data_IF_471541238045
#
_entry.id   IF_471541238045
#
_cell.length_a   1.000
_cell.length_b   1.000
_cell.length_c   1.000
_cell.angle_alpha   90.00
_cell.angle_beta   90.00
_cell.angle_gamma   90.00
#
_symmetry.space_group_name_H-M   'P 1'
#
loop_
_entity.id
_entity.type
_entity.pdbx_description
1 polymer ?
#
# COMPACT_ATOMS: atom_id res chain seq x y z
N UNK A 1 5.28 -30.91 -13.83
CA UNK A 1 5.66 -30.35 -12.04
C UNK A 1 4.28 -29.10 -11.64
N UNK A 2 4.45 -29.94 -10.35
CA UNK A 2 2.95 -29.29 -10.03
C UNK A 2 3.31 -27.47 -9.60
N UNK A 3 2.05 -26.63 -10.70
CA UNK A 3 2.10 -25.32 -10.05
C UNK A 3 2.55 -24.77 -9.26
N UNK A 4 2.51 -25.08 -8.04
CA UNK A 4 3.22 -24.63 -6.89
C UNK A 4 4.56 -24.85 -6.74
N UNK A 5 5.24 -25.22 -7.29
CA UNK A 5 6.90 -24.97 -7.82
C UNK A 5 7.11 -24.15 -8.27
N UNK A 6 6.59 -23.60 -9.58
CA UNK A 6 7.05 -22.39 -10.35
C UNK A 6 6.35 -21.17 -9.45
N UNK A 7 5.19 -21.25 -8.62
CA UNK A 7 4.43 -20.08 -7.75
C UNK A 7 5.79 -19.65 -7.00
N UNK A 8 6.51 -20.44 -5.86
CA UNK A 8 7.71 -20.81 -4.92
C UNK A 8 8.83 -19.83 -5.74
N UNK A 9 9.12 -20.43 -6.99
CA UNK A 9 10.33 -20.06 -7.67
C UNK A 9 10.10 -18.67 -7.95
N UNK A 10 8.99 -18.11 -8.61
CA UNK A 10 9.05 -16.57 -8.86
C UNK A 10 8.47 -15.80 -7.76
N UNK A 11 7.80 -16.08 -6.57
CA UNK A 11 8.39 -15.43 -5.30
C UNK A 11 9.24 -15.15 -4.77
N UNK A 12 10.35 -16.18 -4.83
CA UNK A 12 11.95 -16.21 -4.72
C UNK A 12 12.48 -15.42 -5.56
N UNK A 13 12.31 -16.00 -6.69
CA UNK A 13 12.84 -14.21 -7.13
C UNK A 13 12.53 -12.89 -7.57
N UNK A 14 11.29 -12.42 -7.32
CA UNK A 14 10.68 -11.11 -7.28
C UNK A 14 11.32 -10.48 -5.77
N UNK A 15 11.33 -11.75 -4.75
CA UNK A 15 11.69 -11.01 -3.43
C UNK A 15 13.08 -10.51 -3.45
N UNK A 16 13.93 -11.85 -4.14
CA UNK A 16 15.63 -11.27 -4.44
C UNK A 16 15.63 -9.95 -4.95
N UNK A 17 14.67 -9.41 -6.16
CA UNK A 17 15.06 -8.10 -7.09
C UNK A 17 14.44 -7.06 -5.58
N UNK A 18 13.42 -7.52 -4.82
CA UNK A 18 12.89 -6.45 -3.84
C UNK A 18 13.89 -6.04 -3.04
N UNK A 19 14.53 -7.13 -2.27
CA UNK A 19 15.75 -7.04 -1.33
C UNK A 19 16.93 -6.69 -2.26
N UNK A 20 17.27 -6.64 -3.97
CA UNK A 20 18.09 -5.78 -4.26
C UNK A 20 17.90 -4.55 -4.39
N UNK A 21 16.82 -4.53 -4.50
CA UNK A 21 16.24 -2.84 -4.41
C UNK A 21 16.44 -2.10 -3.04
N UNK A 22 16.06 -2.86 -2.10
CA UNK A 22 16.28 -2.23 -0.38
C UNK A 22 18.16 -1.66 -0.39
N UNK A 23 18.56 -2.80 -1.13
CA UNK A 23 20.09 -2.96 -0.95
C UNK A 23 20.50 -1.57 -1.46
N UNK A 24 20.12 -1.32 -2.36
CA UNK A 24 20.50 -0.49 -3.70
C UNK A 24 20.36 1.08 -3.20
N UNK A 25 19.33 1.03 -2.43
CA UNK A 25 19.09 2.51 -1.78
C UNK A 25 19.26 3.44 -0.74
N UNK A 26 20.73 3.10 -0.50
CA UNK A 26 21.42 3.84 -0.05
C UNK A 26 21.79 3.85 1.55
N UNK A 27 21.04 3.30 2.40
CA UNK A 27 20.62 3.39 3.80
C UNK A 27 21.13 2.48 4.44
N UNK A 28 21.94 1.25 3.57
CA UNK A 28 22.35 -0.16 4.35
C UNK A 28 20.93 -0.77 4.46
N UNK A 29 20.84 -2.03 5.17
CA UNK A 29 19.96 -3.07 5.39
C UNK A 29 18.63 -2.58 6.26
N UNK A 30 18.19 -1.87 6.20
CA UNK A 30 16.86 -1.25 6.56
C UNK A 30 15.86 -1.82 7.06
N UNK A 31 16.27 -2.31 8.59
CA UNK A 31 15.22 -2.88 9.05
C UNK A 31 14.02 -2.93 9.21
N UNK A 32 12.83 -3.28 9.60
CA UNK A 32 11.43 -2.52 9.92
C UNK A 32 11.43 -2.04 10.83
N UNK A 33 11.53 -0.85 10.73
CA UNK A 33 11.15 0.87 11.94
C UNK A 33 10.16 1.54 11.86
N UNK A 34 9.80 1.75 13.20
CA UNK A 34 9.11 3.19 13.31
C UNK A 34 9.70 4.17 13.49
N UNK A 35 9.96 5.21 12.42
CA UNK A 35 10.21 6.17 12.46
C UNK A 35 9.73 7.40 12.25
N UNK A 36 9.44 8.20 12.92
CA UNK A 36 8.41 9.75 13.69
C UNK A 36 6.93 8.86 13.38
N UNK A 37 7.03 8.16 13.82
CA UNK A 37 4.84 7.52 14.10
C UNK A 37 4.39 6.59 12.76
N UNK A 38 5.52 7.15 11.72
CA UNK A 38 5.59 6.07 10.27
C UNK A 38 5.89 4.84 10.59
N UNK A 39 5.17 3.64 9.98
CA UNK A 39 6.02 2.35 9.70
C UNK A 39 6.95 2.37 8.86
N UNK A 40 8.11 2.06 8.73
CA UNK A 40 8.81 1.95 7.76
C UNK A 40 8.73 0.68 7.49
N UNK A 41 8.61 -0.27 6.25
CA UNK A 41 8.16 -1.08 6.00
C UNK A 41 10.40 -1.90 6.14
N UNK A 42 10.79 -1.65 5.69
CA UNK A 42 12.25 -1.53 4.90
C UNK A 42 12.58 -2.64 4.16
N UNK A 43 13.32 -3.60 4.17
CA UNK A 43 13.75 -5.03 3.27
C UNK A 43 12.51 -5.62 3.05
N UNK A 44 11.86 -5.98 4.64
CA UNK A 44 11.39 -6.75 4.29
C UNK A 44 9.77 -6.27 3.35
N UNK A 45 9.42 -5.78 3.90
CA UNK A 45 8.15 -4.69 2.86
C UNK A 45 8.92 -4.87 1.35
N UNK A 46 9.85 -4.11 1.27
CA UNK A 46 10.77 -4.32 -0.48
C UNK A 46 11.07 -5.65 -1.01
N UNK A 47 11.41 -6.62 -0.08
CA UNK A 47 10.93 -7.96 -0.38
C UNK A 47 9.82 -8.89 -1.13
N UNK A 48 8.50 -8.32 -0.11
CA UNK A 48 7.39 -9.07 -0.45
C UNK A 48 6.59 -8.13 -1.19
N UNK A 49 6.91 -7.26 -1.72
CA UNK A 49 6.00 -6.23 -2.78
C UNK A 49 6.76 -6.32 -4.18
N UNK A 50 8.20 -7.05 -4.11
CA UNK A 50 9.05 -7.25 -4.88
C UNK A 50 8.46 -9.12 -5.12
N UNK A 51 8.11 -9.43 -4.51
CA UNK A 51 7.57 -11.01 -4.54
C UNK A 51 6.12 -11.24 -5.18
N UNK A 52 5.20 -9.95 -4.69
CA UNK A 52 3.84 -9.96 -5.41
C UNK A 52 3.83 -9.21 -6.27
N UNK A 53 4.28 -8.61 -6.58
CA UNK A 53 4.67 -7.89 -8.22
C UNK A 53 5.34 -8.66 -9.11
N UNK A 54 6.82 -9.80 -8.86
CA UNK A 54 6.49 -10.68 -9.62
C UNK A 54 5.68 -11.57 -9.81
N UNK A 55 5.05 -12.49 -9.27
CA UNK A 55 3.77 -12.71 -9.12
C UNK A 55 2.28 -12.57 -9.93
N UNK A 56 1.97 -11.13 -9.81
CA UNK A 56 1.22 -10.46 -10.67
C UNK A 56 1.61 -10.23 -11.81
N UNK A 57 2.83 -10.10 -12.00
CA UNK A 57 3.28 -10.08 -13.20
C UNK A 57 3.21 -11.39 -13.96
N UNK A 58 4.17 -12.42 -13.66
CA UNK A 58 4.22 -13.60 -14.09
C UNK A 58 2.58 -13.99 -14.66
N UNK A 59 1.41 -14.35 -13.66
CA UNK A 59 0.41 -14.81 -13.29
C UNK A 59 -0.66 -13.88 -14.06
N UNK A 60 -0.72 -12.71 -14.39
CA UNK A 60 -1.39 -12.16 -15.93
C UNK A 60 -0.46 -12.14 -17.08
N UNK A 61 0.64 -12.04 -17.31
CA UNK A 61 1.11 -12.03 -18.53
C UNK A 61 2.21 -12.96 -18.85
N UNK A 62 2.33 -14.04 -18.15
CA UNK A 62 3.00 -14.46 -18.27
C UNK A 62 2.65 -16.34 -18.57
N UNK A 63 3.54 -17.42 -18.26
CA UNK A 63 2.81 -18.93 -18.65
C UNK A 63 1.91 -19.13 -17.73
N UNK A 64 1.68 -18.58 -16.31
CA UNK A 64 1.07 -18.79 -15.46
C UNK A 64 -0.50 -18.12 -15.34
N UNK A 65 -0.58 -17.73 -16.35
CA UNK A 65 -2.11 -16.93 -16.45
C UNK A 65 -3.52 -17.81 -17.13
N UNK A 66 -2.57 -19.22 -17.97
CA UNK A 66 -3.76 -19.64 -18.16
C UNK A 66 -3.58 -21.20 -17.32
N UNK A 67 -2.84 -21.34 -16.37
CA UNK A 67 -3.20 -22.10 -15.12
C UNK A 67 -4.55 -22.21 -14.10
N UNK A 68 -5.13 -23.45 -14.88
CA UNK A 68 -6.29 -23.61 -13.45
C UNK A 68 -6.16 -24.23 -12.47
N UNK A 69 -6.11 -23.37 -11.07
CA UNK A 69 -6.28 -24.14 -9.81
C UNK A 69 -7.14 -25.15 -9.43
N UNK A 70 -8.04 -24.95 -9.86
CA UNK A 70 -9.41 -25.77 -10.19
C UNK A 70 -9.67 -27.33 -10.01
N UNK A 71 -8.69 -27.44 -11.15
CA UNK A 71 -8.60 -29.02 -11.91
C UNK A 71 -8.13 -30.14 -11.07
N UNK A 72 -7.71 -29.20 -10.16
CA UNK A 72 -7.10 -30.89 -8.90
C UNK A 72 -7.96 -31.49 -8.58
N UNK A 73 -9.39 -31.50 -8.72
CA UNK A 73 -9.85 -32.38 -7.79
C UNK A 73 -11.44 -32.70 -8.54
N UNK A 74 -11.98 -31.86 -9.81
CA UNK A 74 -13.22 -32.73 -9.87
C UNK A 74 -13.54 -32.18 -11.33
N UNK A 75 -14.03 -33.13 -12.54
CA UNK A 75 -14.15 -32.72 -14.16
C UNK A 75 -15.69 -32.52 -14.03
N UNK A 76 -16.12 -31.88 -13.23
CA UNK A 76 -17.27 -31.21 -13.08
C UNK A 76 -17.59 -29.74 -12.17
N UNK A 77 -16.09 -29.31 -12.12
CA UNK A 77 -15.78 -27.71 -12.06
C UNK A 77 -16.65 -26.83 -12.77
N UNK A 78 -17.62 -25.95 -12.63
CA UNK A 78 -18.28 -25.41 -13.45
C UNK A 78 -17.62 -23.71 -13.41
N UNK A 79 -16.82 -23.73 -12.18
CA UNK A 79 -16.00 -22.37 -11.88
C UNK A 79 -14.59 -22.95 -11.67
N UNK A 80 -14.12 -22.14 -13.14
CA UNK A 80 -12.19 -22.03 -13.51
C UNK A 80 -11.68 -20.86 -12.63
N UNK A 81 -11.16 -21.25 -11.60
CA UNK A 81 -9.62 -20.35 -10.80
C UNK A 81 -8.77 -20.76 -11.43
N UNK A 82 -8.02 -19.66 -12.37
CA UNK A 82 -6.89 -19.45 -12.63
C UNK A 82 -6.27 -18.60 -12.00
N UNK A 83 -4.72 -18.56 -12.30
CA UNK A 83 -3.57 -18.23 -11.49
C UNK A 83 -3.58 -16.69 -12.23
N UNK A 84 -3.75 -16.22 -13.33
CA UNK A 84 -4.27 -15.28 -13.88
C UNK A 84 -5.50 -14.76 -13.31
N UNK A 85 -6.82 -14.98 -12.85
CA UNK A 85 -7.69 -14.53 -12.27
C UNK A 85 -7.54 -13.89 -10.77
N UNK A 86 -6.68 -15.16 -10.31
CA UNK A 86 -6.06 -14.52 -8.98
C UNK A 86 -5.38 -13.84 -8.31
N UNK A 87 -4.51 -13.32 -9.71
CA UNK A 87 -3.27 -12.32 -9.90
C UNK A 87 -4.09 -11.04 -10.03
N UNK A 88 -5.31 -10.83 -11.13
CA UNK A 88 -5.92 -10.13 -10.98
C UNK A 88 -7.19 -9.45 -10.14
N UNK A 89 -7.17 -10.24 -9.42
CA UNK A 89 -8.09 -10.18 -8.19
C UNK A 89 -7.09 -9.18 -7.14
N UNK A 90 -5.93 -9.94 -6.88
CA UNK A 90 -5.33 -9.42 -6.12
C UNK A 90 -4.83 -7.63 -6.73
N UNK A 91 -3.93 -7.23 -7.90
CA UNK A 91 -3.98 -6.02 -8.79
C UNK A 91 -4.62 -5.20 -8.15
N UNK A 92 -6.21 -5.62 -8.02
CA UNK A 92 -7.14 -4.46 -8.37
C UNK A 92 -7.68 -4.51 -6.82
N UNK A 93 -7.60 -5.47 -6.17
CA UNK A 93 -7.46 -5.16 -4.50
C UNK A 93 -6.27 -4.43 -4.14
N UNK A 94 -5.17 -3.89 -4.23
CA UNK A 94 -4.27 -3.35 -4.17
C UNK A 94 -4.74 -1.78 -4.49
N UNK A 95 -5.27 -1.95 -5.88
CA UNK A 95 -5.03 -0.80 -6.48
C UNK A 95 -6.48 0.20 -6.42
N UNK A 96 -7.55 -0.82 -6.07
CA UNK A 96 -8.91 -0.10 -5.09
C UNK A 96 -8.25 0.60 -3.65
N UNK A 97 -7.94 -0.33 -2.98
CA UNK A 97 -7.78 -0.08 -1.10
C UNK A 97 -6.81 1.07 -1.39
N UNK A 98 -5.70 1.30 -2.39
CA UNK A 98 -4.96 2.73 -2.62
C UNK A 98 -5.87 3.63 -3.07
N UNK A 99 -6.65 3.49 -4.04
CA UNK A 99 -7.63 4.93 -4.45
C UNK A 99 -8.39 5.20 -3.63
N UNK A 100 -9.03 4.22 -3.03
CA UNK A 100 -9.95 4.76 -1.99
C UNK A 100 -9.35 5.53 -0.37
N UNK A 101 -8.06 4.62 -0.37
CA UNK A 101 -7.46 5.43 0.72
C UNK A 101 -6.88 6.78 0.67
N UNK A 102 -6.77 7.36 -0.43
CA UNK A 102 -6.53 8.27 -0.84
C UNK A 102 -7.68 9.16 -1.11
N UNK A 103 -8.66 8.91 -1.85
CA UNK A 103 -9.78 9.64 -1.67
C UNK A 103 -10.10 10.66 -0.23
N UNK A 104 -9.94 8.98 0.63
CA UNK A 104 -10.55 9.24 2.28
C UNK A 104 -9.35 10.76 2.96
N UNK A 105 -7.99 10.50 2.36
CA UNK A 105 -7.05 11.10 2.62
C UNK A 105 -7.51 12.80 2.04
N UNK A 106 -8.10 12.98 0.78
CA UNK A 106 -8.12 14.14 0.39
C UNK A 106 -8.99 14.95 1.28
N UNK A 107 -10.33 14.14 1.36
CA UNK A 107 -11.42 15.00 2.43
C UNK A 107 -10.86 15.68 3.82
N UNK A 108 -9.78 14.46 4.17
CA UNK A 108 -9.47 15.07 5.70
C UNK A 108 -8.53 16.10 5.24
N UNK A 109 -7.65 16.50 4.29
CA UNK A 109 -7.06 17.69 3.75
C UNK A 109 -7.94 18.74 3.57
N UNK A 110 -9.04 18.75 2.63
CA UNK A 110 -10.10 19.59 2.39
C UNK A 110 -10.49 20.38 3.58
N UNK A 111 -11.18 19.06 4.57
CA UNK A 111 -11.45 19.72 6.20
C UNK A 111 -10.61 20.55 6.44
N UNK A 112 -9.12 20.22 7.31
CA UNK A 112 -7.97 20.29 7.74
C UNK A 112 -8.08 22.00 7.34
N UNK A 113 -7.91 22.30 6.05
CA UNK A 113 -7.89 23.35 5.25
C UNK A 113 -9.43 24.67 5.66
N UNK A 114 -10.18 24.09 5.79
CA UNK A 114 -11.53 24.63 6.03
C UNK A 114 -11.51 25.35 7.52
N UNK A 115 -11.05 23.69 8.25
CA UNK A 115 -11.06 24.14 9.68
C UNK A 115 -9.89 25.32 9.85
N UNK A 116 -8.60 25.13 9.43
CA UNK A 116 -7.19 25.81 9.84
C UNK A 116 -7.45 27.22 9.59
N UNK A 117 -8.39 27.33 8.47
CA UNK A 117 -8.89 29.57 8.40
C UNK A 117 -10.32 29.58 9.31
N UNK A 118 -10.54 29.02 9.82
CA UNK A 118 -11.98 29.35 11.41
C UNK A 118 -10.54 29.28 12.49
N UNK A 119 -9.58 28.56 12.56
CA UNK A 119 -9.43 29.02 13.95
C UNK A 119 -7.63 29.34 14.00
N UNK A 120 -7.55 30.14 15.00
CA UNK A 120 -6.32 31.05 15.50
C UNK A 120 -5.27 29.75 15.42
N UNK A 121 -4.27 29.18 14.30
CA UNK A 121 -2.80 28.81 14.25
C UNK A 121 -2.19 29.29 15.08
N UNK A 122 -1.14 29.05 15.80
CA UNK A 122 0.41 29.18 16.39
C UNK A 122 1.30 28.93 15.05
N UNK A 123 2.16 29.37 15.26
CA UNK A 123 3.27 28.63 13.94
C UNK A 123 4.69 27.18 14.16
N UNK A 124 3.91 26.72 15.75
CA UNK A 124 4.13 25.81 16.02
C UNK A 124 2.94 24.95 15.07
N UNK A 125 1.51 24.71 15.40
CA UNK A 125 0.52 24.07 15.12
C UNK A 125 0.60 24.17 13.83
N UNK A 126 1.02 25.19 12.80
CA UNK A 126 1.03 24.96 11.29
C UNK A 126 2.03 24.30 10.96
N UNK A 127 3.13 24.04 11.74
CA UNK A 127 4.36 22.73 11.44
C UNK A 127 3.93 21.61 11.92
N UNK A 128 2.96 21.55 13.07
CA UNK A 128 2.56 19.81 13.39
C UNK A 128 1.37 19.60 12.46
N UNK A 129 0.52 20.25 12.32
CA UNK A 129 -0.21 19.83 10.52
C UNK A 129 0.64 19.59 9.17
N UNK A 130 1.53 19.95 9.16
CA UNK A 130 2.49 19.89 7.68
C UNK A 130 3.38 18.83 8.16
N UNK A 131 3.53 18.25 8.87
CA UNK A 131 3.71 17.37 9.27
C UNK A 131 3.41 15.78 9.32
N UNK A 132 2.03 16.28 10.23
CA UNK A 132 1.23 15.33 10.23
C UNK A 132 0.61 14.34 9.31
N UNK A 133 0.04 13.23 9.39
CA UNK A 133 -1.00 12.42 8.70
C UNK A 133 -2.21 12.86 8.58
N UNK A 134 -3.12 12.62 7.41
CA UNK A 134 -4.43 13.83 6.87
C UNK A 134 -4.90 13.90 8.01
N UNK A 135 -5.19 12.20 8.87
CA UNK A 135 -5.87 12.75 10.10
C UNK A 135 -5.70 12.92 11.13
N UNK A 136 -4.35 12.71 11.41
CA UNK A 136 -4.14 13.73 12.85
C UNK A 136 -4.14 15.08 12.38
N UNK A 137 -3.77 15.71 10.85
CA UNK A 137 -3.61 16.89 10.83
C UNK A 137 -5.27 17.68 10.82
N UNK A 138 -6.11 17.41 10.55
CA UNK A 138 -7.39 17.52 10.90
C UNK A 138 -7.86 18.02 12.55
N UNK A 139 -7.23 16.56 13.52
CA UNK A 139 -7.39 16.66 14.66
C UNK A 139 -6.94 17.36 15.13
N UNK A 140 -5.38 17.94 15.17
CA UNK A 140 -4.72 19.04 15.57
C UNK A 140 -5.67 20.45 14.77
N UNK A 141 -5.81 20.84 14.19
CA UNK A 141 -6.54 22.34 13.48
C UNK A 141 -8.31 21.92 14.34
N UNK A 142 -8.63 20.99 14.69
CA UNK A 142 -10.04 21.38 15.33
C UNK A 142 -9.41 21.54 16.83
N UNK A 143 -8.61 21.25 17.11
CA UNK A 143 -7.99 21.25 18.90
C UNK A 143 -7.48 22.88 19.27
N UNK A 144 -7.19 23.29 18.14
CA UNK A 144 -6.69 24.93 17.79
C UNK A 144 -8.33 26.00 18.89
N UNK A 145 -7.79 26.86 19.15
CA UNK A 145 -8.91 27.62 19.25
C UNK A 145 -9.94 28.32 18.27
N UNK A 146 -10.85 28.84 18.15
CA UNK A 146 -11.81 29.32 17.07
C UNK A 146 -11.34 31.20 17.17
N UNK A 147 -11.15 31.63 15.72
CA UNK A 147 -10.62 32.84 15.86
C UNK A 147 -11.63 33.63 15.81
N UNK A 148 -11.46 34.54 16.65
CA UNK A 148 -12.58 35.57 17.28
C UNK A 148 -12.85 36.70 15.74
N UNK A 149 -13.95 35.86 15.37
CA UNK A 149 -14.71 36.97 14.23
C UNK A 149 -15.51 38.26 15.00
N UNK A 150 -14.68 39.32 15.10
CA UNK A 150 -15.74 40.31 15.11
C UNK A 150 -16.73 40.72 14.52
N UNK A 151 -17.75 40.66 14.81
CA UNK A 151 -19.28 41.09 14.52
C UNK A 151 -19.25 42.26 13.43
#
# INVERSE_FOLDING_TARGET
MSPWIWIVIILIAGGLGGFANAFLGGEGIPLPCWKDGIWCPGIIGNTFVGSMGAFISWGLYGSGSGVDLSVANNPRTEVSLTIGAFAGAMLVGVGGARWLSNEVDKKFLRETVVESGKRNLSPEDRKDIANASPRKALAIARSCPQKDIPA
#
